data_IF_333360603102
#
_entry.id   IF_333360603102
#
_cell.length_a   1.000
_cell.length_b   1.000
_cell.length_c   1.000
_cell.angle_alpha   90.00
_cell.angle_beta   90.00
_cell.angle_gamma   90.00
#
_symmetry.space_group_name_H-M   'P 1'
#
loop_
_entity.id
_entity.type
_entity.pdbx_description
1 polymer ?
#
# COMPACT_ATOMS: atom_id res chain seq x y z
N UNK A 1 -17.28 17.02 12.56
CA UNK A 1 -17.35 15.19 11.56
C UNK A 1 -17.03 15.69 10.31
N UNK A 2 -15.56 15.60 9.63
CA UNK A 2 -14.90 16.16 8.92
C UNK A 2 -14.51 14.85 7.56
N UNK A 3 -16.00 15.34 7.02
CA UNK A 3 -15.70 14.15 5.38
C UNK A 3 -14.74 14.18 5.31
N UNK A 4 -14.13 13.22 4.98
CA UNK A 4 -12.89 13.47 4.46
C UNK A 4 -13.46 13.37 2.65
N UNK A 5 -12.93 14.49 2.02
CA UNK A 5 -13.14 14.25 1.13
C UNK A 5 -12.37 13.21 0.12
N UNK A 6 -12.37 12.67 -0.69
CA UNK A 6 -12.07 11.01 -1.61
C UNK A 6 -11.16 12.48 -2.75
N UNK A 7 -10.13 11.96 -2.34
CA UNK A 7 -8.98 12.78 -3.59
C UNK A 7 -8.65 12.25 -4.58
N UNK A 8 -9.78 12.16 -5.49
CA UNK A 8 -9.19 11.31 -6.99
C UNK A 8 -8.41 12.51 -7.63
N UNK A 9 -7.10 13.04 -7.60
CA UNK A 9 -5.93 13.61 -8.27
C UNK A 9 -4.92 12.97 -8.67
N UNK A 10 -4.10 13.44 -9.34
CA UNK A 10 -2.48 13.46 -9.28
C UNK A 10 -1.82 13.89 -8.41
N UNK A 11 -1.58 13.98 -7.40
CA UNK A 11 -0.36 14.46 -6.47
C UNK A 11 0.51 15.65 -7.05
N UNK A 12 0.59 17.07 -7.20
CA UNK A 12 1.59 17.78 -7.53
C UNK A 12 2.31 18.30 -6.36
N UNK A 13 3.49 18.32 -5.70
CA UNK A 13 4.36 18.83 -4.98
C UNK A 13 4.64 19.86 -4.85
N UNK A 14 4.46 20.52 -4.05
CA UNK A 14 5.19 21.79 -3.72
C UNK A 14 7.22 22.51 -4.02
N UNK A 15 6.97 23.60 -4.10
CA UNK A 15 8.86 23.92 -3.99
C UNK A 15 8.34 24.04 -2.24
N UNK A 16 7.17 25.07 -2.04
CA UNK A 16 6.95 25.55 -0.35
C UNK A 16 7.27 24.13 0.32
N UNK A 17 7.43 24.37 1.57
CA UNK A 17 7.58 23.56 3.13
C UNK A 17 7.16 23.81 4.26
N UNK A 18 6.85 22.64 4.68
CA UNK A 18 6.20 22.81 5.94
C UNK A 18 6.88 22.18 6.66
N UNK A 19 7.29 22.33 8.20
CA UNK A 19 8.13 21.38 9.12
C UNK A 19 7.36 20.88 9.85
N UNK A 20 7.35 19.91 10.02
CA UNK A 20 6.71 18.69 10.42
C UNK A 20 7.50 17.41 11.08
N UNK A 21 7.50 17.52 12.69
CA UNK A 21 7.98 16.05 12.73
C UNK A 21 8.31 14.50 11.72
N UNK A 22 9.30 14.35 12.13
CA UNK A 22 9.64 12.80 11.25
C UNK A 22 9.48 12.10 12.38
N UNK A 23 10.15 9.88 11.92
CA UNK A 23 9.58 9.87 12.79
C UNK A 23 10.50 9.36 13.86
N UNK A 24 11.96 10.05 14.01
CA UNK A 24 12.76 10.08 14.84
C UNK A 24 12.61 11.21 16.02
N UNK A 25 11.75 12.12 15.57
CA UNK A 25 10.82 13.29 16.22
C UNK A 25 12.01 14.24 16.07
N UNK A 26 12.29 14.34 14.82
CA UNK A 26 13.29 16.19 14.56
C UNK A 26 11.98 16.48 13.47
N UNK A 27 12.45 17.61 13.28
CA UNK A 27 11.49 18.57 12.80
C UNK A 27 12.60 18.50 11.02
N UNK A 28 11.81 17.89 9.69
CA UNK A 28 12.33 18.18 8.68
C UNK A 28 11.11 19.02 7.78
N UNK A 29 11.56 19.60 6.56
CA UNK A 29 11.02 19.77 5.47
C UNK A 29 10.04 19.03 5.02
N UNK A 30 8.91 19.24 4.66
CA UNK A 30 7.85 18.37 3.64
C UNK A 30 7.10 18.97 2.55
N UNK A 31 7.55 18.36 1.64
CA UNK A 31 6.50 18.86 0.64
C UNK A 31 4.99 18.96 0.99
N UNK A 32 3.97 19.18 0.06
CA UNK A 32 3.01 19.12 0.15
C UNK A 32 1.75 19.32 -1.06
N UNK A 33 0.70 18.34 -1.08
CA UNK A 33 -0.10 19.04 -2.61
C UNK A 33 -0.73 19.92 -3.05
N UNK A 34 -0.25 20.64 -4.01
CA UNK A 34 -0.70 22.05 -4.00
C UNK A 34 -2.91 21.89 -4.34
N UNK A 35 -3.51 20.69 -4.75
CA UNK A 35 -4.78 20.78 -4.57
C UNK A 35 -5.18 20.37 -3.35
N UNK A 36 -4.76 19.39 -2.53
CA UNK A 36 -5.21 18.93 -1.30
C UNK A 36 -4.82 19.41 -0.49
N UNK A 37 -3.70 20.10 -0.04
CA UNK A 37 -2.89 20.09 1.14
C UNK A 37 -2.19 18.55 1.95
N UNK A 38 -2.27 17.53 1.06
CA UNK A 38 -1.83 16.16 1.81
C UNK A 38 -0.55 16.51 1.79
N UNK A 39 0.31 15.85 3.29
CA UNK A 39 1.38 15.84 2.90
C UNK A 39 2.51 14.84 2.84
N UNK A 40 3.65 14.80 1.47
CA UNK A 40 4.08 13.88 0.98
C UNK A 40 5.23 13.05 2.18
N UNK A 41 5.02 12.15 1.75
CA UNK A 41 6.23 10.78 2.75
C UNK A 41 7.53 11.09 2.30
N UNK A 42 8.23 11.64 3.01
CA UNK A 42 9.49 11.81 2.48
C UNK A 42 10.56 10.82 3.35
N UNK A 43 9.71 9.94 4.08
CA UNK A 43 10.56 8.47 4.64
C UNK A 43 11.13 7.25 3.59
N UNK A 44 12.05 6.99 4.38
CA UNK A 44 12.63 5.45 3.30
C UNK A 44 11.26 4.44 3.43
N UNK A 45 10.44 4.74 4.51
CA UNK A 45 9.25 3.64 4.22
C UNK A 45 7.94 4.11 2.89
N UNK A 46 8.58 4.06 2.07
CA UNK A 46 7.66 4.17 0.82
C UNK A 46 7.08 3.17 0.41
N UNK A 47 5.86 3.74 0.01
CA UNK A 47 4.36 2.87 -0.98
C UNK A 47 4.66 2.49 -2.14
N UNK A 48 4.24 1.36 -2.69
CA UNK A 48 4.69 1.00 -3.99
C UNK A 48 2.88 1.04 -4.60
N UNK A 49 2.80 1.37 -5.83
CA UNK A 49 1.70 0.97 -6.72
C UNK A 49 0.98 -0.19 -6.61
N UNK A 50 -0.18 -0.46 -6.78
CA UNK A 50 -0.70 -1.48 -6.92
C UNK A 50 -0.24 -2.86 -7.81
N UNK A 51 0.14 -2.62 -8.90
CA UNK A 51 1.31 -3.41 -9.80
C UNK A 51 2.35 -4.04 -8.91
N UNK A 52 2.95 -3.67 -7.81
CA UNK A 52 3.59 -4.56 -7.32
C UNK A 52 3.04 -5.53 -6.27
N UNK A 53 2.05 -5.61 -5.68
CA UNK A 53 1.51 -6.15 -4.54
C UNK A 53 0.89 -7.21 -5.81
N UNK A 54 0.39 -7.02 -7.16
CA UNK A 54 -0.17 -7.69 -8.21
C UNK A 54 1.00 -8.78 -9.09
N UNK A 55 1.69 -8.20 -8.64
CA UNK A 55 3.34 -9.10 -8.78
C UNK A 55 4.21 -10.41 -7.97
N UNK A 56 3.61 -9.38 -6.97
CA UNK A 56 3.93 -10.77 -5.14
C UNK A 56 3.13 -11.54 -5.50
N UNK A 57 1.74 -11.39 -5.61
CA UNK A 57 0.17 -12.25 -5.75
C UNK A 57 0.44 -13.39 -6.54
N UNK A 58 1.37 -12.92 -7.74
CA UNK A 58 1.31 -14.08 -9.04
C UNK A 58 2.74 -14.54 -8.63
N UNK A 59 3.72 -14.54 -8.08
CA UNK A 59 4.45 -15.20 -7.50
C UNK A 59 3.75 -16.04 -5.96
N UNK A 60 3.40 -15.93 -5.44
CA UNK A 60 2.79 -16.65 -4.21
C UNK A 60 2.18 -17.84 -5.02
N UNK A 61 1.35 -17.50 -5.77
CA UNK A 61 0.08 -18.44 -6.43
C UNK A 61 0.80 -19.60 -7.33
N UNK A 62 1.89 -19.29 -8.23
CA UNK A 62 3.37 -19.61 -8.99
C UNK A 62 3.66 -20.90 -7.80
N UNK A 63 4.34 -20.30 -6.40
CA UNK A 63 4.61 -20.87 -5.37
C UNK A 63 3.99 -21.84 -4.87
N UNK A 64 2.60 -21.59 -4.66
CA UNK A 64 1.83 -22.96 -4.35
C UNK A 64 1.45 -23.38 -5.27
N UNK A 65 1.17 -23.26 -6.61
CA UNK A 65 1.18 -24.43 -7.84
C UNK A 65 1.89 -25.52 -8.02
N UNK A 66 3.24 -25.17 -7.76
CA UNK A 66 4.63 -25.94 -7.31
C UNK A 66 4.30 -26.87 -6.25
N UNK A 67 3.64 -26.70 -5.40
CA UNK A 67 3.08 -27.50 -4.42
C UNK A 67 2.13 -28.21 -4.25
N UNK A 68 1.41 -28.24 -5.34
CA UNK A 68 0.15 -28.85 -5.83
C UNK A 68 -1.12 -27.98 -4.86
N UNK A 69 -0.90 -27.21 -4.42
CA UNK A 69 -1.67 -26.48 -3.88
C UNK A 69 -2.86 -25.26 -4.91
N UNK A 70 -3.53 -25.10 -5.00
CA UNK A 70 -3.94 -24.34 -5.92
C UNK A 70 -5.30 -22.98 -5.53
N UNK A 71 -4.51 -21.50 -5.30
CA UNK A 71 -4.90 -20.80 -5.22
C UNK A 71 -5.97 -19.91 -6.55
N UNK A 72 -7.10 -19.77 -6.33
CA UNK A 72 -8.47 -20.17 -7.36
C UNK A 72 -8.33 -18.68 -7.79
N UNK A 73 -8.95 -18.48 -9.65
CA UNK A 73 -9.03 -16.89 -10.00
C UNK A 73 -10.14 -16.57 -8.80
N UNK A 74 -11.01 -17.07 -8.40
CA UNK A 74 -12.45 -16.00 -7.60
C UNK A 74 -11.03 -15.33 -6.13
N UNK A 75 -10.36 -16.15 -5.58
CA UNK A 75 -9.45 -15.60 -4.63
C UNK A 75 -8.75 -14.91 -4.96
N UNK A 76 -7.90 -14.47 -5.72
CA UNK A 76 -6.81 -13.55 -6.04
C UNK A 76 -8.23 -12.61 -6.99
N UNK A 77 -9.19 -12.53 -7.44
CA UNK A 77 -9.66 -11.45 -7.85
C UNK A 77 -10.08 -10.90 -6.68
N UNK A 78 -10.97 -11.52 -5.10
CA UNK A 78 -11.61 -11.07 -4.03
C UNK A 78 -9.98 -9.84 -3.53
N UNK A 79 -8.72 -10.74 -3.74
CA UNK A 79 -7.93 -10.34 -3.11
C UNK A 79 -7.73 -8.68 -3.68
N UNK A 80 -7.51 -8.81 -5.12
CA UNK A 80 -7.26 -7.70 -5.87
C UNK A 80 -8.81 -6.69 -5.40
N UNK A 81 -9.53 -7.17 -5.82
CA UNK A 81 -10.66 -6.54 -5.29
C UNK A 81 -10.91 -5.53 -3.67
N UNK A 82 -10.05 -6.12 -2.93
CA UNK A 82 -9.87 -5.81 -1.67
C UNK A 82 -9.02 -4.93 -1.53
N UNK A 83 -7.68 -4.66 -2.47
CA UNK A 83 -6.87 -3.94 -2.31
C UNK A 83 -7.37 -2.21 -3.36
N UNK A 84 -7.99 -2.66 -4.33
CA UNK A 84 -8.59 -1.72 -5.26
C UNK A 84 -9.54 -0.80 -4.55
N UNK A 85 -10.45 -1.82 -3.39
CA UNK A 85 -11.47 -1.08 -2.97
C UNK A 85 -11.30 -0.24 -1.35
N UNK A 86 -9.79 -0.28 -1.28
CA UNK A 86 -9.20 0.36 -0.02
C UNK A 86 -8.75 2.06 -0.50
N UNK A 87 -9.41 2.91 0.36
CA UNK A 87 -9.03 4.39 -0.26
C UNK A 87 -7.33 4.67 0.26
N UNK A 88 -6.87 5.17 -0.73
CA UNK A 88 -5.34 5.40 -0.75
C UNK A 88 -4.03 4.62 -0.68
N UNK A 89 -4.94 3.24 -1.10
CA UNK A 89 -3.42 1.77 -1.18
C UNK A 89 -3.09 2.22 -2.35
N UNK A 90 -3.17 2.66 -3.27
CA UNK A 90 -2.22 3.17 -4.58
C UNK A 90 -1.81 4.12 -3.99
N UNK A 91 -1.84 5.28 -2.74
CA UNK A 91 -1.47 6.56 -3.32
C UNK A 91 -0.32 6.98 -2.52
N UNK A 92 0.90 6.23 -3.49
CA UNK A 92 2.15 6.26 -2.90
C UNK A 92 2.83 7.59 -2.65
N UNK A 93 2.28 9.19 -2.75
CA UNK A 93 2.81 9.85 -2.08
C UNK A 93 2.19 9.90 -0.49
N UNK A 94 1.25 9.53 -0.18
CA UNK A 94 0.84 10.26 1.22
C UNK A 94 1.53 8.35 2.00
N UNK A 95 1.12 7.58 1.51
CA UNK A 95 1.25 6.31 2.06
C UNK A 95 2.17 5.55 2.27
N UNK A 96 2.06 5.02 3.71
CA UNK A 96 3.78 4.15 4.47
C UNK A 96 3.72 2.72 3.53
N UNK A 97 5.21 2.61 3.55
CA UNK A 97 5.27 0.99 2.37
C UNK A 97 4.43 -0.08 4.04
N UNK A 98 5.21 0.39 4.76
CA UNK A 98 5.20 -1.24 6.15
C UNK A 98 3.12 -0.80 6.33
N UNK A 99 2.35 0.18 6.04
CA UNK A 99 0.93 -0.06 6.02
C UNK A 99 0.39 -0.68 5.33
N UNK A 100 0.85 -0.30 4.13
CA UNK A 100 0.24 -1.01 2.36
C UNK A 100 1.06 -2.47 2.87
N UNK A 101 1.86 -2.94 3.22
CA UNK A 101 2.80 -4.20 3.50
C UNK A 101 1.24 -5.32 4.54
N UNK A 102 1.19 -4.13 5.74
CA UNK A 102 -0.04 -5.06 6.92
C UNK A 102 -1.32 -5.45 6.19
N UNK A 103 -1.58 -4.78 4.84
CA UNK A 103 -3.22 -4.51 4.19
C UNK A 103 -3.15 -5.60 3.45
N UNK A 104 -1.79 -5.67 2.87
CA UNK A 104 -1.82 -6.60 1.52
C UNK A 104 -1.59 -8.28 2.05
N UNK A 105 -0.65 -8.18 3.18
CA UNK A 105 -0.89 -9.35 4.00
C UNK A 105 -2.17 -9.81 4.95
N UNK A 106 -3.36 -8.70 5.25
CA UNK A 106 -4.11 -8.85 5.59
C UNK A 106 -5.23 -9.64 4.59
N UNK A 107 -5.13 -8.90 3.64
CA UNK A 107 -6.27 -9.19 2.30
C UNK A 107 -5.45 -10.62 1.81
N UNK A 108 -4.19 -10.93 1.99
CA UNK A 108 -3.99 -12.53 1.38
C UNK A 108 -4.03 -13.64 2.38
N UNK A 109 -4.32 -13.04 3.11
CA UNK A 109 -4.77 -14.46 4.83
C UNK A 109 -6.30 -14.35 4.66
N UNK A 110 -6.66 -13.37 4.44
CA UNK A 110 -8.22 -13.81 4.76
C UNK A 110 -8.85 -14.52 3.44
N UNK A 111 -8.27 -14.70 2.23
CA UNK A 111 -8.80 -15.30 1.42
C UNK A 111 -7.89 -17.02 1.01
N UNK A 112 -6.85 -16.71 1.75
CA UNK A 112 -5.69 -18.16 1.35
C UNK A 112 -5.70 -18.78 2.56
N UNK A 113 -5.89 -18.12 3.65
CA UNK A 113 -5.33 -18.52 4.99
C UNK A 113 -3.88 -19.23 5.23
N UNK A 114 -3.37 -18.75 4.12
CA UNK A 114 -1.60 -18.91 4.47
C UNK A 114 -0.99 -18.03 5.67
N UNK A 115 0.39 -18.46 5.99
CA UNK A 115 0.54 -17.82 7.63
C UNK A 115 1.14 -16.51 6.80
N UNK A 116 1.37 -15.53 7.77
CA UNK A 116 2.40 -14.28 7.99
C UNK A 116 3.30 -14.33 7.28
N UNK A 117 4.15 -15.14 8.09
CA UNK A 117 5.80 -15.28 7.72
C UNK A 117 5.52 -16.20 6.04
N UNK A 118 4.94 -16.49 5.46
CA UNK A 118 4.73 -17.11 3.65
C UNK A 118 4.94 -16.13 3.02
N UNK A 119 3.60 -14.79 3.69
CA UNK A 119 3.55 -14.14 2.42
C UNK A 119 4.93 -12.93 2.44
N UNK A 120 4.78 -12.82 3.84
CA UNK A 120 5.70 -11.99 4.09
C UNK A 120 7.70 -12.08 3.37
N UNK A 121 7.51 -13.56 2.87
CA UNK A 121 8.87 -14.03 2.05
C UNK A 121 8.76 -13.48 0.72
N UNK A 122 7.95 -12.70 0.13
CA UNK A 122 7.93 -12.45 -0.68
C UNK A 122 7.69 -10.89 -0.69
N UNK A 123 7.76 -10.08 0.19
CA UNK A 123 7.35 -8.73 0.18
C UNK A 123 9.11 -7.68 0.38
#
# INVERSE_FOLDING_TARGET
MRVKRVITHIHKSTYERVWLPSLNGLLQPHAFCEYCGSVKNISSDRAKGIGHYINVLAEIKRYMERRSWKLSQAQNRLIIKELEGMEDFADIYIMRGSAQKNIFIGAVKKYTGLSRSLIESFL
#
